data_IF_763557222902
#
_entry.id   IF_763557222902
#
_cell.length_a   1.000
_cell.length_b   1.000
_cell.length_c   1.000
_cell.angle_alpha   90.00
_cell.angle_beta   90.00
_cell.angle_gamma   90.00
#
_symmetry.space_group_name_H-M   'P 1'
#
loop_
_entity.id
_entity.type
_entity.pdbx_description
1 polymer ?
#
# COMPACT_ATOMS: atom_id res chain seq x y z
N UNK A 1 14.58 8.29 0.39
CA UNK A 1 15.57 6.59 0.00
C UNK A 1 16.64 7.10 -0.87
N UNK A 2 16.28 8.12 -2.34
CA UNK A 2 17.06 8.27 -3.36
C UNK A 2 18.02 9.57 -2.93
N UNK A 3 17.19 10.28 -2.01
CA UNK A 3 18.22 11.93 -1.68
C UNK A 3 18.97 10.97 -0.62
N UNK A 4 18.47 10.08 0.10
CA UNK A 4 19.34 9.68 1.29
C UNK A 4 20.53 9.43 0.69
N UNK A 5 20.63 8.34 0.07
CA UNK A 5 21.29 7.55 -0.43
C UNK A 5 22.72 8.49 -1.36
N UNK A 6 22.03 9.30 -2.56
CA UNK A 6 22.87 10.82 -2.78
C UNK A 6 23.38 11.40 -1.59
N UNK A 7 22.89 11.84 -0.46
CA UNK A 7 23.70 12.36 0.49
C UNK A 7 25.10 11.82 1.15
N UNK A 8 24.88 10.39 0.59
CA UNK A 8 26.14 9.54 1.03
C UNK A 8 26.94 8.76 0.02
N UNK A 9 27.06 9.54 -1.20
CA UNK A 9 27.39 8.88 -2.19
C UNK A 9 27.06 7.26 -2.57
N UNK A 10 26.29 6.86 -2.14
CA UNK A 10 25.18 5.61 -2.37
C UNK A 10 24.68 5.27 -3.51
N UNK A 11 24.65 4.54 -3.99
CA UNK A 11 23.47 4.15 -5.33
C UNK A 11 22.07 3.69 -4.80
N UNK A 12 21.07 4.41 -5.27
CA UNK A 12 19.77 4.59 -5.09
C UNK A 12 19.21 2.84 -4.33
N UNK A 13 19.49 2.09 -5.01
CA UNK A 13 19.05 0.45 -4.22
C UNK A 13 19.49 0.75 -2.55
N UNK A 14 20.68 1.13 -2.60
CA UNK A 14 21.21 1.30 -1.02
C UNK A 14 19.84 2.03 -0.08
N UNK A 15 19.64 3.24 -0.58
CA UNK A 15 18.78 3.68 -0.06
C UNK A 15 17.35 2.97 -0.13
N UNK A 16 16.78 2.28 -0.79
CA UNK A 16 15.63 1.45 -0.81
C UNK A 16 15.42 0.13 0.63
N UNK A 17 16.77 -0.44 0.56
CA UNK A 17 16.94 -1.63 1.25
C UNK A 17 17.22 -0.74 3.11
N UNK A 18 17.33 0.16 2.90
CA UNK A 18 17.96 1.15 4.68
C UNK A 18 15.99 1.39 4.70
N UNK A 19 15.61 2.18 3.33
CA UNK A 19 14.37 2.27 3.64
C UNK A 19 12.96 1.62 4.30
N UNK A 20 13.37 -0.01 3.88
CA UNK A 20 12.79 -1.12 4.19
C UNK A 20 12.77 -1.38 5.60
N UNK A 21 14.14 -1.11 5.88
CA UNK A 21 14.25 -1.43 7.29
C UNK A 21 14.24 -0.58 8.63
N UNK A 22 14.05 0.51 8.14
CA UNK A 22 13.34 1.73 8.53
C UNK A 22 11.46 1.58 8.61
N UNK A 23 10.89 1.36 7.86
CA UNK A 23 9.95 0.66 8.01
C UNK A 23 9.11 -0.31 8.74
N UNK A 24 10.40 -1.34 8.87
CA UNK A 24 10.15 -2.36 10.05
C UNK A 24 10.04 -1.86 11.47
N UNK A 25 11.18 -0.64 11.64
CA UNK A 25 11.18 -0.09 13.01
C UNK A 25 9.99 0.60 12.98
N UNK A 26 9.44 1.84 12.17
CA UNK A 26 8.42 2.67 12.31
C UNK A 26 7.15 1.70 12.72
N UNK A 27 6.66 0.52 12.25
CA UNK A 27 5.83 -0.59 12.78
C UNK A 27 5.94 -0.76 14.00
N UNK A 28 7.20 -1.15 14.87
CA UNK A 28 7.20 -1.54 16.29
C UNK A 28 7.11 -0.22 16.81
N UNK A 29 7.49 0.77 16.37
CA UNK A 29 7.52 2.16 17.50
C UNK A 29 6.02 2.54 17.00
N UNK A 30 4.98 2.52 16.38
CA UNK A 30 3.85 2.58 15.75
C UNK A 30 3.07 1.90 16.96
N UNK A 31 3.12 0.58 16.63
CA UNK A 31 2.57 -0.22 17.84
C UNK A 31 2.84 0.04 18.68
N UNK A 32 3.90 0.34 19.70
CA UNK A 32 4.16 0.70 21.06
C UNK A 32 3.75 1.82 21.74
N UNK A 33 3.42 2.70 20.43
CA UNK A 33 2.80 4.13 20.79
C UNK A 33 1.20 4.11 20.55
N UNK A 34 0.68 2.62 20.45
CA UNK A 34 -0.52 2.77 20.47
C UNK A 34 -1.54 3.38 19.22
N UNK A 35 -0.65 3.12 17.90
CA UNK A 35 -1.20 3.62 16.77
C UNK A 35 -2.03 2.71 16.28
N UNK A 36 -3.21 2.76 16.00
CA UNK A 36 -4.07 1.63 15.46
C UNK A 36 -3.78 1.35 14.04
N UNK A 37 -3.79 2.62 13.24
CA UNK A 37 -3.59 2.33 11.91
C UNK A 37 -2.24 3.30 11.11
N UNK A 38 -1.84 2.40 10.47
CA UNK A 38 -0.13 3.29 10.01
C UNK A 38 0.07 2.67 8.08
N UNK A 39 -0.42 3.66 7.34
CA UNK A 39 -0.10 3.57 5.76
C UNK A 39 1.07 3.76 5.54
N UNK A 40 2.09 3.32 4.33
CA UNK A 40 3.39 3.56 3.91
C UNK A 40 3.14 3.78 2.25
N UNK A 41 4.01 4.44 1.67
CA UNK A 41 3.55 4.83 0.65
C UNK A 41 5.27 3.59 -0.03
N UNK A 42 4.69 2.56 -1.01
CA UNK A 42 5.73 1.66 -1.33
C UNK A 42 6.30 2.26 -2.83
N UNK A 43 5.51 2.01 -3.69
CA UNK A 43 5.67 2.35 -5.10
C UNK A 43 4.32 2.90 -5.61
N UNK A 44 4.25 3.70 -6.62
CA UNK A 44 3.40 4.96 -6.83
C UNK A 44 3.18 4.74 -8.63
N UNK A 45 2.11 4.87 -9.08
CA UNK A 45 1.64 4.33 -10.54
C UNK A 45 2.92 5.14 -11.26
N UNK A 46 3.32 6.61 -11.08
CA UNK A 46 3.97 7.32 -11.70
C UNK A 46 4.97 7.14 -11.88
N UNK A 47 6.09 6.11 -10.84
CA UNK A 47 7.43 4.86 -10.59
C UNK A 47 7.64 4.21 -11.90
N UNK A 48 6.35 4.10 -12.47
CA UNK A 48 6.86 3.04 -13.76
C UNK A 48 7.68 3.79 -14.59
N UNK A 49 7.31 5.25 -14.63
CA UNK A 49 8.22 6.15 -15.47
C UNK A 49 9.80 5.82 -15.43
N UNK A 50 10.48 5.46 -14.29
CA UNK A 50 11.53 5.46 -13.96
C UNK A 50 12.14 4.62 -14.91
N UNK A 51 13.46 4.73 -14.93
CA UNK A 51 14.46 3.23 -15.67
C UNK A 51 14.15 1.92 -15.70
N UNK A 52 14.19 1.56 -16.40
CA UNK A 52 13.14 -0.23 -16.29
C UNK A 52 14.71 -1.06 -15.35
N UNK A 53 15.75 -0.88 -15.35
CA UNK A 53 16.66 -1.40 -13.87
C UNK A 53 16.15 -1.32 -12.78
N UNK A 54 16.00 0.34 -12.50
CA UNK A 54 15.51 0.71 -11.00
C UNK A 54 14.31 0.32 -11.01
N UNK A 55 13.02 0.62 -11.87
CA UNK A 55 11.77 -0.60 -11.55
C UNK A 55 12.10 -1.94 -11.11
N UNK A 56 12.53 -2.50 -12.06
CA UNK A 56 13.41 -4.17 -11.68
C UNK A 56 13.57 -4.41 -10.50
N UNK A 57 14.86 -3.23 -10.02
CA UNK A 57 15.39 -3.45 -8.81
C UNK A 57 14.47 -3.48 -7.56
N UNK A 58 13.39 -2.41 -7.50
CA UNK A 58 12.48 -2.28 -6.77
C UNK A 58 11.72 -3.44 -6.86
N UNK A 59 11.23 -3.92 -7.89
CA UNK A 59 10.61 -4.88 -8.14
C UNK A 59 10.87 -6.02 -7.21
N UNK A 60 12.09 -6.42 -7.10
CA UNK A 60 12.75 -7.80 -6.53
C UNK A 60 12.95 -7.23 -5.44
N UNK A 61 13.19 -6.06 -4.92
CA UNK A 61 13.13 -5.62 -3.25
C UNK A 61 11.56 -5.88 -2.90
N UNK A 62 10.48 -5.07 -3.24
CA UNK A 62 9.34 -5.25 -3.02
C UNK A 62 9.00 -6.78 -3.14
N UNK A 63 9.51 -7.72 -3.45
CA UNK A 63 8.89 -9.43 -3.80
C UNK A 63 9.66 -9.86 -2.60
N UNK A 64 11.05 -9.44 -2.58
CA UNK A 64 11.59 -9.93 -0.72
C UNK A 64 10.64 -9.79 0.66
N UNK A 65 10.53 -8.05 0.21
CA UNK A 65 9.47 -8.05 1.36
C UNK A 65 8.67 -8.64 1.82
N UNK A 66 7.75 -8.45 0.75
CA UNK A 66 6.18 -9.26 0.72
C UNK A 66 6.51 -10.66 1.25
N UNK A 67 7.73 -11.52 1.06
CA UNK A 67 7.73 -12.42 1.57
C UNK A 67 8.13 -12.67 2.75
N UNK A 68 8.68 -11.83 2.96
CA UNK A 68 9.50 -11.43 5.10
C UNK A 68 8.51 -10.79 5.37
N UNK A 69 7.57 -10.05 5.04
CA UNK A 69 6.29 -9.77 5.69
C UNK A 69 5.26 -10.61 6.82
N UNK A 70 4.92 -12.00 5.41
CA UNK A 70 4.22 -12.81 5.84
C UNK A 70 4.82 -12.99 7.47
N UNK A 71 5.63 -13.69 7.22
CA UNK A 71 6.14 -13.94 8.82
C UNK A 71 6.23 -13.22 9.55
N UNK A 72 6.82 -12.09 9.59
CA UNK A 72 6.44 -11.07 10.12
C UNK A 72 5.42 -10.41 10.94
N UNK A 73 4.43 -10.41 10.16
CA UNK A 73 3.30 -9.84 10.40
C UNK A 73 2.48 -10.82 11.61
N UNK A 74 2.21 -12.05 10.72
CA UNK A 74 1.86 -13.20 11.77
C UNK A 74 2.58 -13.51 13.16
N UNK A 75 3.72 -13.12 13.49
CA UNK A 75 4.35 -13.40 15.12
C UNK A 75 3.89 -11.64 15.72
N UNK A 76 3.92 -10.58 14.93
CA UNK A 76 3.93 -9.44 15.35
C UNK A 76 2.09 -9.13 15.81
N UNK A 77 1.12 -9.93 15.37
CA UNK A 77 0.21 -9.96 15.18
C UNK A 77 -0.50 -8.88 14.48
N UNK A 78 0.30 -8.24 13.15
CA UNK A 78 -0.31 -7.06 12.24
C UNK A 78 -1.36 -7.71 11.15
N UNK A 79 -1.96 -6.69 11.19
CA UNK A 79 -3.04 -7.17 10.43
C UNK A 79 -2.57 -6.09 8.70
N UNK A 80 -2.10 -6.85 7.56
CA UNK A 80 -1.71 -6.02 6.67
C UNK A 80 -3.17 -5.67 5.40
N UNK A 81 -2.74 -5.21 4.96
CA UNK A 81 -3.73 -4.76 3.32
C UNK A 81 -2.67 -4.08 3.00
N UNK A 82 -2.84 -4.40 1.36
CA UNK A 82 -1.83 -3.38 0.18
C UNK A 82 -2.84 -2.73 -0.55
N UNK A 83 -2.74 -1.34 -0.60
CA UNK A 83 -3.71 -0.45 -1.38
C UNK A 83 -3.04 -0.14 -2.64
N UNK A 84 -3.99 -0.19 -3.90
CA UNK A 84 -3.53 0.05 -5.45
C UNK A 84 -3.83 -1.15 -5.78
N UNK A 85 -3.65 -0.56 -7.55
CA UNK A 85 -3.89 -1.69 -8.47
C UNK A 85 -2.59 -2.77 -8.23
N UNK A 86 -2.58 -4.10 -8.03
CA UNK A 86 -2.41 -5.14 -8.05
C UNK A 86 -2.42 -5.94 -9.25
N UNK A 87 -3.19 -5.95 -10.28
CA UNK A 87 -3.52 -6.40 -11.39
C UNK A 87 -2.29 -6.43 -12.05
N UNK A 88 -0.99 -5.02 -12.24
CA UNK A 88 0.25 -5.14 -12.85
C UNK A 88 0.96 -5.40 -12.44
N UNK A 89 1.02 -6.34 -11.39
CA UNK A 89 2.14 -7.02 -11.00
C UNK A 89 2.00 -8.13 -11.21
N UNK A 90 3.39 -8.65 -11.12
CA UNK A 90 4.09 -10.20 -11.91
C UNK A 90 2.77 -11.05 -10.67
N UNK A 91 2.68 -12.43 -11.65
CA UNK A 91 1.45 -13.26 -10.95
C UNK A 91 1.91 -13.41 -9.10
N UNK A 92 3.31 -13.80 -9.28
CA UNK A 92 3.65 -14.43 -7.72
C UNK A 92 3.54 -13.34 -6.69
N UNK A 93 3.58 -11.78 -6.98
CA UNK A 93 3.82 -10.76 -5.77
C UNK A 93 2.49 -10.82 -6.14
N UNK A 94 1.01 -11.08 -6.61
CA UNK A 94 0.00 -11.02 -6.48
C UNK A 94 -0.62 -11.96 -5.87
N UNK A 95 0.26 -13.19 -5.58
CA UNK A 95 -0.05 -14.59 -4.77
C UNK A 95 0.17 -14.48 -3.60
N UNK A 96 1.84 -13.59 -3.38
CA UNK A 96 2.03 -13.53 -2.05
C UNK A 96 1.37 -12.12 -1.20
N UNK A 97 0.64 -11.39 -2.29
CA UNK A 97 0.06 -10.13 -1.30
C UNK A 97 -1.38 -10.98 -1.14
N UNK A 98 -1.77 -11.52 -1.91
CA UNK A 98 -3.27 -12.43 -1.24
C UNK A 98 -2.85 -13.37 -0.26
N UNK A 99 -2.56 -14.07 -0.10
CA UNK A 99 -1.81 -14.99 1.11
C UNK A 99 -1.27 -14.39 2.19
N UNK A 100 -0.03 -13.44 2.44
CA UNK A 100 0.36 -11.98 3.16
C UNK A 100 -1.32 -11.43 3.80
N UNK A 101 -2.20 -11.16 3.20
CA UNK A 101 -3.91 -10.56 3.53
C UNK A 101 -4.68 -11.86 4.09
N UNK A 102 -4.87 -12.71 3.58
CA UNK A 102 -5.41 -13.56 4.01
C UNK A 102 -5.26 -14.49 5.45
N UNK A 103 -3.48 -14.21 5.53
CA UNK A 103 -3.05 -14.98 6.73
C UNK A 103 -3.45 -14.53 8.09
N UNK A 104 -3.11 -13.17 7.56
CA UNK A 104 -2.98 -11.66 8.49
C UNK A 104 -4.40 -11.43 9.27
N UNK A 105 -5.58 -11.14 8.02
CA UNK A 105 -6.78 -10.76 8.34
C UNK A 105 -7.66 -10.66 9.37
N UNK A 106 -7.18 -11.41 10.34
CA UNK A 106 -7.55 -11.87 11.84
C UNK A 106 -7.00 -11.29 12.84
N UNK A 107 -5.58 -10.87 12.45
CA UNK A 107 -4.75 -10.21 13.81
C UNK A 107 -5.32 -8.87 13.49
N UNK A 108 -5.55 -8.55 15.33
CA UNK A 108 -5.85 -7.55 16.00
C UNK A 108 -4.61 -6.31 16.77
N UNK A 109 -3.52 -6.93 16.32
CA UNK A 109 -2.00 -5.60 16.68
C UNK A 109 -2.93 -4.28 15.43
N UNK A 110 -1.30 -3.66 14.99
CA UNK A 110 -1.47 -2.55 14.24
C UNK A 110 -1.96 -3.27 12.59
N UNK A 111 -2.69 -2.57 12.12
CA UNK A 111 -3.90 -2.08 11.17
C UNK A 111 -2.07 -1.76 10.25
N UNK A 112 -1.49 -2.38 9.36
CA UNK A 112 -0.40 -1.57 8.35
C UNK A 112 -0.88 -2.01 6.66
N UNK A 113 -1.14 -0.56 6.11
CA UNK A 113 -1.64 -0.24 4.92
C UNK A 113 -0.22 -0.21 3.80
N UNK A 114 -0.13 -0.86 3.14
CA UNK A 114 1.02 -0.60 2.10
C UNK A 114 0.51 -0.16 0.86
N UNK A 115 0.37 1.19 0.47
CA UNK A 115 0.40 1.56 -0.76
C UNK A 115 1.13 0.99 -1.99
N UNK A 116 1.05 0.33 -2.87
CA UNK A 116 1.43 -0.75 -3.75
C UNK A 116 0.63 -0.37 -5.36
N UNK A 117 1.35 -0.06 -6.00
CA UNK A 117 1.33 0.37 -7.55
C UNK A 117 0.19 1.60 -7.41
N UNK A 118 0.36 1.84 -6.34
CA UNK A 118 -0.95 3.16 -5.83
C UNK A 118 -1.00 4.47 -6.79
N UNK A 119 -2.05 5.18 -6.70
CA UNK A 119 -1.81 6.42 -7.41
C UNK A 119 -3.14 7.77 -7.07
N UNK A 120 -4.02 8.33 -6.19
CA UNK A 120 -5.17 8.74 -6.07
C UNK A 120 -5.73 9.01 -7.00
N UNK A 121 -5.51 9.46 -8.21
CA UNK A 121 -6.41 9.90 -9.82
C UNK A 121 -6.39 8.41 -10.15
N UNK A 122 -5.98 7.64 -9.88
CA UNK A 122 -6.36 6.09 -10.30
C UNK A 122 -7.09 5.26 -9.46
N UNK A 123 -6.85 5.27 -8.25
CA UNK A 123 -7.90 4.92 -7.20
C UNK A 123 -9.20 6.06 -7.62
N UNK A 124 -9.39 6.98 -7.71
CA UNK A 124 -10.51 7.67 -7.75
C UNK A 124 -11.09 7.50 -9.33
N UNK A 125 -10.46 7.12 -10.29
CA UNK A 125 -11.21 6.84 -11.61
C UNK A 125 -11.87 5.21 -11.39
N UNK A 126 -11.00 4.38 -10.64
CA UNK A 126 -11.45 3.08 -10.41
C UNK A 126 -12.54 3.47 -9.74
N UNK A 127 -12.66 4.01 -8.30
CA UNK A 127 -14.36 4.19 -7.55
C UNK A 127 -15.25 4.79 -8.76
N UNK A 128 -14.85 6.00 -9.48
CA UNK A 128 -16.05 6.45 -10.04
C UNK A 128 -16.29 5.32 -11.00
N UNK A 129 -15.79 4.32 -11.94
CA UNK A 129 -16.31 3.14 -12.63
C UNK A 129 -16.85 2.24 -12.04
N UNK A 130 -16.41 1.77 -10.61
CA UNK A 130 -17.75 0.88 -10.02
C UNK A 130 -18.77 1.45 -9.80
N UNK A 131 -19.06 3.33 -9.19
CA UNK A 131 -20.10 3.55 -9.11
C UNK A 131 -20.91 3.58 -10.65
N UNK A 132 -20.11 3.89 -11.49
CA UNK A 132 -20.94 4.25 -12.60
C UNK A 132 -21.44 2.96 -13.14
N UNK A 133 -20.68 1.45 -13.00
CA UNK A 133 -21.51 -0.16 -13.18
C UNK A 133 -22.64 0.08 -12.44
N UNK A 134 -22.81 0.60 -10.68
CA UNK A 134 -24.16 0.44 -10.42
C UNK A 134 -24.71 1.19 -10.92
N UNK A 135 -24.91 2.60 -11.22
CA UNK A 135 -25.83 3.37 -11.89
C UNK A 135 -26.42 2.53 -12.87
N UNK A 136 -25.69 1.92 -14.30
CA UNK A 136 -25.69 1.46 -15.48
C UNK A 136 -26.45 0.03 -15.54
N UNK A 137 -26.36 -0.85 -14.02
CA UNK A 137 -27.43 -1.69 -13.63
C UNK A 137 -28.57 -1.47 -13.18
N UNK A 138 -28.82 -0.33 -12.82
CA UNK A 138 -30.33 -0.25 -11.91
C UNK A 138 -29.73 -0.17 -10.71
N UNK A 139 -28.74 -0.16 -9.89
CA UNK A 139 -28.30 -0.64 -8.02
C UNK A 139 -28.98 0.71 -7.70
N UNK A 140 -28.47 1.89 -8.36
CA UNK A 140 -28.80 3.31 -7.78
C UNK A 140 -28.68 4.00 -9.22
N UNK A 141 -29.32 5.44 -8.44
CA UNK A 141 -29.77 6.59 -9.26
C UNK A 141 -28.47 7.50 -9.18
N UNK A 142 -28.17 8.23 -10.33
CA UNK A 142 -26.83 9.32 -10.00
C UNK A 142 -27.21 10.03 -8.84
N UNK A 143 -28.46 10.55 -8.32
CA UNK A 143 -28.69 11.62 -7.76
C UNK A 143 -28.99 11.04 -6.33
N UNK A 144 -28.69 9.51 -5.88
CA UNK A 144 -28.46 8.55 -5.15
C UNK A 144 -27.05 8.32 -4.32
N UNK A 145 -25.63 9.10 -5.07
CA UNK A 145 -24.55 8.99 -5.27
C UNK A 145 -24.12 9.74 -3.81
N UNK A 146 -23.51 9.02 -2.91
CA UNK A 146 -23.34 9.70 -1.43
C UNK A 146 -21.70 9.19 -1.12
N UNK A 147 -21.20 10.31 -0.29
CA UNK A 147 -19.80 10.40 -0.02
C UNK A 147 -19.53 9.06 0.58
N UNK A 148 -20.19 8.14 1.46
CA UNK A 148 -20.45 6.97 1.68
C UNK A 148 -20.09 6.05 0.53
N UNK A 149 -21.01 6.12 -0.56
CA UNK A 149 -21.41 5.21 -1.77
C UNK A 149 -19.04 5.19 -2.37
N UNK A 150 -18.60 6.75 -2.26
CA UNK A 150 -17.78 6.73 -2.70
C UNK A 150 -16.77 6.31 -2.05
N UNK A 151 -16.48 6.45 -0.84
CA UNK A 151 -15.71 5.64 0.04
C UNK A 151 -15.36 4.30 0.16
N UNK A 152 -16.88 3.82 0.18
CA UNK A 152 -16.99 2.38 0.52
C UNK A 152 -16.40 2.27 -1.50
N UNK A 153 -16.20 2.51 -2.31
CA UNK A 153 -15.32 2.01 -3.70
C UNK A 153 -14.23 2.27 -3.60
N UNK A 154 -13.61 3.18 -2.84
CA UNK A 154 -11.88 3.24 -2.77
C UNK A 154 -11.06 1.68 -1.70
N UNK A 155 -10.04 1.70 -2.17
CA UNK A 155 -9.16 0.75 -1.83
C UNK A 155 -8.69 0.86 -0.08
N UNK A 156 -9.55 1.90 0.27
CA UNK A 156 -9.38 2.24 1.86
C UNK A 156 -10.69 2.29 2.19
N UNK A 157 -11.71 1.44 1.74
CA UNK A 157 -12.65 0.70 2.49
C UNK A 157 -12.57 0.03 3.59
N UNK A 158 -13.11 0.74 5.14
CA UNK A 158 -13.54 0.43 5.92
C UNK A 158 -11.80 0.66 6.63
N UNK A 159 -11.11 1.46 6.11
CA UNK A 159 -9.79 2.23 7.07
C UNK A 159 -10.39 3.31 7.53
N UNK A 160 -10.30 4.13 8.78
CA UNK A 160 -10.46 5.31 8.87
C UNK A 160 -9.56 6.92 8.24
N UNK A 161 -10.10 7.68 8.50
CA UNK A 161 -9.43 8.82 7.47
C UNK A 161 -8.11 9.00 8.01
N UNK A 162 -7.31 9.08 7.87
CA UNK A 162 -5.71 9.52 8.63
C UNK A 162 -6.01 11.01 8.93
N UNK A 163 -5.57 10.84 10.57
CA UNK A 163 -5.17 11.84 11.49
C UNK A 163 -3.85 12.71 10.88
N UNK A 164 -2.82 12.33 10.77
CA UNK A 164 -1.78 12.38 10.20
C UNK A 164 -1.03 12.18 8.61
N UNK A 165 -0.54 13.04 8.42
CA UNK A 165 -0.11 12.98 7.02
C UNK A 165 1.81 13.50 7.49
N UNK A 166 2.82 12.16 7.06
CA UNK A 166 4.21 13.19 7.43
C UNK A 166 4.76 12.48 6.19
N UNK A 167 5.18 13.42 5.43
CA UNK A 167 6.36 13.78 3.83
C UNK A 167 7.88 14.54 4.50
N UNK A 168 8.08 13.48 4.51
CA UNK A 168 9.32 13.64 4.43
C UNK A 168 9.80 14.44 2.96
N UNK A 169 10.83 15.47 2.37
CA UNK A 169 11.27 16.23 1.06
C UNK A 169 12.75 15.44 1.44
#
# INVERSE_FOLDING_TARGET
NGRWAKKRHLPRKAGHVEGSKTVEQICEDAYNLGIDYLTVYAFSTENWKRPEDEVQALMKLLRQYLKNCIKRSTKNNMCVRVLGDVSRLEPDMQESIRELEEVTKNNTGLHFQVALNYGSRDEMLRGMRIIAEKVEKGECKPEEITEEMFSESLDTKGIPDPDLLIRTS
#
